data_IF_090175610740
#
_entry.id   IF_090175610740
#
_cell.length_a   1.000
_cell.length_b   1.000
_cell.length_c   1.000
_cell.angle_alpha   90.00
_cell.angle_beta   90.00
_cell.angle_gamma   90.00
#
_symmetry.space_group_name_H-M   'P 1'
#
loop_
_entity.id
_entity.type
_entity.pdbx_description
1 polymer ?
#
# COMPACT_ATOMS: atom_id res chain seq x y z
N UNK A 1 -6.92 -17.91 22.62
CA UNK A 1 -7.31 -16.77 21.37
C UNK A 1 -8.40 -16.95 20.89
N UNK A 2 -8.41 -18.31 19.97
CA UNK A 2 -9.20 -19.21 19.57
C UNK A 2 -10.30 -18.89 19.56
N UNK A 3 -10.78 -18.91 20.93
CA UNK A 3 -12.29 -18.84 21.75
C UNK A 3 -13.09 -17.21 21.13
N UNK A 4 -12.16 -16.35 21.00
CA UNK A 4 -12.24 -15.02 20.06
C UNK A 4 -13.19 -15.40 18.56
N UNK A 5 -11.83 -16.12 17.92
CA UNK A 5 -12.28 -16.60 16.72
C UNK A 5 -13.62 -17.60 16.49
N UNK A 6 -13.73 -18.23 17.10
CA UNK A 6 -14.68 -19.29 16.89
C UNK A 6 -16.36 -17.97 17.50
N UNK A 7 -16.45 -17.14 18.44
CA UNK A 7 -17.40 -16.46 18.61
C UNK A 7 -17.67 -15.76 17.31
N UNK A 8 -16.62 -14.73 17.04
CA UNK A 8 -16.56 -14.00 16.16
C UNK A 8 -16.98 -14.76 14.08
N UNK A 9 -16.52 -15.42 14.26
CA UNK A 9 -16.64 -16.63 12.62
C UNK A 9 -18.75 -17.16 13.39
N UNK A 10 -18.97 -17.28 14.59
CA UNK A 10 -20.31 -17.39 14.52
C UNK A 10 -21.41 -16.56 14.21
N UNK A 11 -20.97 -15.17 14.09
CA UNK A 11 -21.69 -13.59 14.17
C UNK A 11 -21.37 -13.20 12.77
N UNK A 12 -19.98 -13.83 11.95
CA UNK A 12 -19.40 -13.06 10.82
C UNK A 12 -20.34 -12.48 10.15
N UNK A 13 -21.40 -12.81 9.35
CA UNK A 13 -22.24 -12.37 8.80
C UNK A 13 -23.01 -11.31 9.17
N UNK A 14 -23.57 -11.11 10.02
CA UNK A 14 -23.85 -9.71 10.23
C UNK A 14 -22.91 -8.60 10.21
N UNK A 15 -21.96 -8.77 11.11
CA UNK A 15 -20.92 -7.83 11.48
C UNK A 15 -19.96 -7.50 10.03
N UNK A 16 -19.67 -8.53 9.21
CA UNK A 16 -19.03 -7.99 8.07
C UNK A 16 -19.97 -7.89 6.64
N UNK A 17 -21.30 -7.88 6.81
CA UNK A 17 -22.11 -7.70 5.60
C UNK A 17 -21.60 -6.08 5.06
N UNK A 18 -21.04 -6.22 3.76
CA UNK A 18 -20.64 -5.39 3.22
C UNK A 18 -21.64 -4.64 2.16
N UNK A 19 -22.23 -5.83 1.54
CA UNK A 19 -22.91 -6.16 0.40
C UNK A 19 -24.55 -5.63 -0.37
N UNK A 20 -24.98 -5.99 1.43
CA UNK A 20 -26.37 -6.04 1.67
C UNK A 20 -26.66 -4.76 2.57
N UNK A 21 -27.23 -3.62 2.02
CA UNK A 21 -27.59 -2.45 3.17
C UNK A 21 -28.32 -2.94 3.95
N UNK A 22 -28.85 -4.39 4.26
CA UNK A 22 -30.06 -4.60 4.92
C UNK A 22 -30.03 -4.40 6.71
N UNK A 23 -29.11 -4.66 7.07
CA UNK A 23 -28.17 -4.53 8.31
C UNK A 23 -28.17 -3.38 8.84
N UNK A 24 -28.55 -2.73 9.94
CA UNK A 24 -28.32 -1.64 10.44
C UNK A 24 -27.54 -0.97 11.31
N UNK A 25 -26.70 -0.16 11.10
CA UNK A 25 -25.27 -0.03 12.16
C UNK A 25 -25.98 0.18 13.79
N UNK A 26 -27.43 -0.05 14.03
CA UNK A 26 -27.85 -0.70 15.34
C UNK A 26 -28.17 -2.01 15.90
N UNK A 27 -28.27 -2.70 14.89
CA UNK A 27 -28.27 -4.06 14.80
C UNK A 27 -27.24 -4.61 14.66
N UNK A 28 -25.69 -3.87 14.13
CA UNK A 28 -24.47 -4.71 14.64
C UNK A 28 -23.49 -4.23 15.72
N UNK A 29 -24.01 -3.36 16.28
CA UNK A 29 -24.28 -3.03 17.55
C UNK A 29 -24.63 -3.93 18.77
N UNK A 30 -25.64 -4.04 18.63
CA UNK A 30 -26.78 -5.23 19.10
C UNK A 30 -26.11 -6.52 19.03
N UNK A 31 -25.22 -6.92 18.02
CA UNK A 31 -24.96 -8.40 17.94
C UNK A 31 -23.36 -8.07 18.35
N UNK A 32 -22.74 -7.19 18.57
CA UNK A 32 -21.50 -6.84 18.99
C UNK A 32 -21.76 -6.97 20.85
N UNK A 33 -22.65 -6.36 21.39
CA UNK A 33 -22.98 -6.64 22.85
C UNK A 33 -23.14 -8.44 22.81
N UNK A 34 -23.88 -8.59 22.64
CA UNK A 34 -24.19 -10.19 22.56
C UNK A 34 -22.97 -11.02 22.41
N UNK A 35 -22.36 -10.72 21.15
CA UNK A 35 -20.85 -11.45 20.95
C UNK A 35 -19.99 -11.29 22.60
N UNK A 36 -19.99 -9.87 23.30
CA UNK A 36 -19.40 -9.44 24.20
C UNK A 36 -19.77 -10.69 25.23
N UNK A 37 -21.07 -10.59 25.81
CA UNK A 37 -21.95 -11.33 26.57
C UNK A 37 -21.07 -12.86 26.85
N UNK A 38 -21.22 -13.29 25.19
CA UNK A 38 -21.04 -14.72 25.44
C UNK A 38 -19.31 -14.90 25.43
N UNK A 39 -18.51 -13.97 25.09
CA UNK A 39 -17.48 -14.12 25.02
C UNK A 39 -16.79 -14.07 26.18
N UNK A 40 -17.43 -13.09 27.27
CA UNK A 40 -16.74 -12.96 29.27
C UNK A 40 -17.96 -14.02 29.55
N UNK A 41 -18.67 -14.73 29.21
CA UNK A 41 -19.40 -15.91 29.74
C UNK A 41 -18.40 -17.15 29.74
N UNK A 42 -17.57 -17.41 28.66
CA UNK A 42 -17.01 -18.95 28.46
C UNK A 42 -15.41 -18.11 28.70
N UNK A 43 -15.44 -17.13 28.90
CA UNK A 43 -13.48 -16.81 29.02
C UNK A 43 -13.15 -16.38 30.87
N UNK A 44 -15.11 -15.46 31.18
CA UNK A 44 -14.96 -14.69 32.84
C UNK A 44 -14.07 -14.30 32.31
N UNK A 45 -13.86 -13.30 32.09
CA UNK A 45 -13.52 -12.07 31.99
C UNK A 45 -14.60 -10.99 31.65
N UNK A 46 -15.18 -9.79 32.32
CA UNK A 46 -15.38 -8.72 32.00
C UNK A 46 -14.75 -7.38 31.27
N UNK A 47 -14.66 -8.20 29.93
CA UNK A 47 -13.92 -6.91 28.69
C UNK A 47 -15.35 -6.45 28.19
N UNK A 48 -15.31 -4.86 28.12
CA UNK A 48 -16.54 -4.46 26.95
C UNK A 48 -16.05 -4.14 25.66
N UNK A 49 -17.11 -4.25 24.87
CA UNK A 49 -17.48 -4.28 23.20
C UNK A 49 -16.34 -3.40 23.13
N UNK A 50 -16.08 -2.22 23.14
CA UNK A 50 -15.05 -1.46 22.82
C UNK A 50 -13.39 -2.59 23.20
N UNK A 51 -12.97 -3.71 24.01
CA UNK A 51 -11.47 -3.81 24.17
C UNK A 51 -12.08 -5.11 23.04
N UNK A 52 -12.89 -5.78 22.74
CA UNK A 52 -13.54 -6.89 22.09
C UNK A 52 -12.91 -6.45 20.07
N UNK A 53 -14.02 -5.65 20.01
CA UNK A 53 -13.71 -4.98 18.64
C UNK A 53 -12.10 -4.45 18.63
N UNK A 54 -11.73 -3.61 19.67
CA UNK A 54 -10.53 -3.20 18.85
C UNK A 54 -9.08 -4.19 19.09
N UNK A 55 -9.69 -5.34 19.38
CA UNK A 55 -8.41 -6.41 19.61
C UNK A 55 -8.75 -7.29 18.23
N UNK A 56 -10.23 -7.53 17.88
CA UNK A 56 -10.67 -7.93 16.72
C UNK A 56 -10.33 -7.14 15.30
N UNK A 57 -9.89 -5.82 15.13
CA UNK A 57 -9.33 -4.89 14.27
C UNK A 57 -7.84 -5.35 14.26
N UNK A 58 -7.47 -5.13 15.53
CA UNK A 58 -5.70 -5.96 15.30
C UNK A 58 -5.49 -7.36 14.46
N UNK A 59 -6.18 -8.35 14.69
CA UNK A 59 -6.00 -9.51 14.62
C UNK A 59 -6.65 -9.63 12.65
N UNK A 60 -7.98 -9.04 12.24
CA UNK A 60 -8.17 -8.71 11.23
C UNK A 60 -7.14 -8.22 10.32
N UNK A 61 -6.33 -7.37 10.88
CA UNK A 61 -5.40 -6.67 9.73
C UNK A 61 -4.18 -7.42 9.60
N UNK A 62 -3.89 -8.12 10.51
CA UNK A 62 -2.82 -9.45 10.16
C UNK A 62 -3.43 -10.12 9.52
N UNK A 63 -4.84 -10.79 8.95
CA UNK A 63 -5.26 -11.83 8.53
C UNK A 63 -5.05 -11.18 7.10
N UNK A 64 -5.81 -9.67 6.65
CA UNK A 64 -5.66 -9.29 5.00
C UNK A 64 -4.20 -9.39 4.79
N UNK A 65 -3.36 -8.91 5.75
CA UNK A 65 -1.98 -9.00 5.37
C UNK A 65 -1.16 -10.46 5.26
N UNK A 66 -2.16 -10.93 5.21
CA UNK A 66 -1.50 -12.58 4.96
C UNK A 66 -2.41 -13.39 3.33
N UNK A 67 -3.74 -12.34 3.65
CA UNK A 67 -4.74 -13.17 2.05
C UNK A 67 -3.78 -12.49 1.37
N UNK A 68 -3.34 -11.69 0.86
CA UNK A 68 -2.65 -10.81 -0.75
C UNK A 68 -3.84 -10.05 -0.83
N UNK A 69 -4.25 -9.43 -0.46
CA UNK A 69 -4.62 -8.13 -1.02
C UNK A 69 -4.10 -7.06 -0.53
N UNK A 70 -2.96 -6.42 -1.31
CA UNK A 70 -2.50 -4.82 -1.41
C UNK A 70 -3.58 -3.70 -1.56
N UNK A 71 -4.05 -3.26 -0.24
CA UNK A 71 -5.05 -2.40 0.30
C UNK A 71 -3.90 -1.35 0.18
N UNK A 72 -4.25 -0.73 -1.43
CA UNK A 72 -3.43 0.39 -1.45
C UNK A 72 -3.33 1.85 -0.83
N UNK A 73 -2.27 1.59 0.76
CA UNK A 73 -2.16 2.70 1.22
C UNK A 73 -0.96 3.55 0.59
N UNK A 74 -1.45 4.82 -0.09
CA UNK A 74 -0.99 5.36 -0.93
C UNK A 74 0.28 6.23 0.09
N UNK A 75 0.92 5.90 0.81
CA UNK A 75 2.04 7.01 1.39
C UNK A 75 3.45 7.12 0.56
N UNK A 76 3.89 7.77 -0.78
CA UNK A 76 5.20 7.90 -0.79
C UNK A 76 6.10 8.02 0.13
N UNK A 77 6.73 7.14 0.72
CA UNK A 77 7.99 7.25 1.48
C UNK A 77 9.05 7.09 -0.04
N UNK A 78 9.84 8.38 -0.48
CA UNK A 78 10.96 8.30 -0.95
C UNK A 78 12.26 7.92 -0.53
N UNK A 79 12.13 6.49 -0.42
CA UNK A 79 13.29 5.80 0.38
C UNK A 79 14.56 6.31 -0.76
N UNK A 80 15.38 7.19 -0.63
CA UNK A 80 16.59 7.55 -1.54
C UNK A 80 17.69 6.02 -1.52
N UNK A 81 17.33 5.58 -2.36
CA UNK A 81 18.12 4.00 -2.49
C UNK A 81 19.60 4.39 -2.42
N UNK A 82 20.77 5.03 -0.68
CA UNK A 82 21.82 5.10 -1.45
C UNK A 82 22.26 3.02 -1.02
N UNK A 83 23.33 3.59 -2.46
CA UNK A 83 24.21 2.03 -2.73
C UNK A 83 25.22 1.81 -1.53
N UNK A 84 24.73 0.35 -0.52
CA UNK A 84 25.48 0.41 0.63
C UNK A 84 26.84 -0.86 -0.19
N UNK A 85 27.91 -0.28 -0.39
CA UNK A 85 28.62 -1.08 -0.40
C UNK A 85 29.30 -2.42 0.61
N UNK A 86 29.23 -3.82 0.12
CA UNK A 86 29.33 -4.65 0.57
C UNK A 86 30.10 -4.75 1.38
N UNK A 87 30.99 -4.21 2.62
CA UNK A 87 32.09 -4.28 3.05
C UNK A 87 31.73 -5.85 4.24
N UNK A 88 32.77 -6.96 3.83
CA UNK A 88 32.68 -8.21 4.65
C UNK A 88 32.90 -8.00 6.23
N UNK A 89 31.98 -8.08 7.28
CA UNK A 89 32.18 -7.42 8.32
C UNK A 89 32.56 -9.26 9.30
N UNK A 90 33.52 -8.97 9.80
CA UNK A 90 33.68 -10.44 10.65
C UNK A 90 33.39 -10.04 12.25
N UNK A 91 32.81 -11.17 12.59
CA UNK A 91 32.09 -10.93 14.19
C UNK A 91 33.55 -9.97 15.32
N UNK A 92 32.90 -9.14 15.52
CA UNK A 92 33.69 -8.25 16.74
C UNK A 92 32.60 -7.78 17.84
N UNK A 93 32.81 -8.46 18.85
CA UNK A 93 32.11 -8.71 20.20
C UNK A 93 32.44 -7.20 20.76
N UNK A 94 31.66 -6.47 21.33
CA UNK A 94 32.16 -5.23 22.51
C UNK A 94 31.22 -4.94 23.24
N UNK A 95 30.92 -4.56 23.82
CA UNK A 95 30.19 -2.96 24.81
C UNK A 95 30.74 -1.43 24.36
N UNK A 96 29.71 -1.01 24.41
CA UNK A 96 29.53 0.14 25.08
C UNK A 96 28.57 2.00 24.51
N UNK A 97 27.70 1.86 25.07
CA UNK A 97 27.54 3.67 25.21
C UNK A 97 27.76 4.28 24.01
N UNK A 98 26.46 5.00 23.88
CA UNK A 98 25.86 6.34 23.46
C UNK A 98 25.08 6.88 23.80
N UNK A 99 23.97 7.56 24.69
CA UNK A 99 23.17 8.15 24.71
C UNK A 99 22.96 9.86 24.15
N UNK A 100 22.84 9.65 22.63
CA UNK A 100 22.39 10.73 22.35
C UNK A 100 20.86 11.48 21.68
N UNK A 101 20.67 12.28 22.45
CA UNK A 101 19.31 13.33 22.80
C UNK A 101 18.72 13.14 21.43
N UNK A 102 17.88 12.33 21.18
CA UNK A 102 16.86 12.84 19.84
C UNK A 102 15.20 13.39 20.65
N UNK A 103 15.53 14.42 21.07
CA UNK A 103 14.34 15.49 21.10
C UNK A 103 13.93 15.50 20.21
N UNK A 104 13.16 15.00 19.32
CA UNK A 104 12.32 15.25 18.09
C UNK A 104 10.89 15.43 18.90
N UNK A 105 10.44 16.64 18.45
CA UNK A 105 9.21 17.83 18.94
C UNK A 105 7.67 17.04 18.47
N UNK A 106 7.55 16.27 19.68
CA UNK A 106 5.76 15.54 19.90
C UNK A 106 5.18 16.38 19.79
N UNK A 107 5.13 17.98 19.46
CA UNK A 107 3.93 18.82 19.48
C UNK A 107 3.50 19.59 18.02
N UNK A 108 4.00 18.80 17.11
CA UNK A 108 3.66 19.27 15.93
C UNK A 108 2.15 18.89 15.76
N UNK A 109 1.38 19.22 16.52
CA UNK A 109 -0.13 19.36 15.98
C UNK A 109 -0.34 19.62 14.98
N UNK A 110 -0.96 18.29 14.03
CA UNK A 110 -1.81 18.97 12.47
C UNK A 110 -2.19 19.75 12.17
N UNK A 111 -3.19 20.03 13.21
CA UNK A 111 -4.23 21.58 13.41
C UNK A 111 -3.59 23.08 12.89
N UNK A 112 -2.46 22.57 12.48
CA UNK A 112 -1.85 24.09 12.69
C UNK A 112 -1.50 24.65 11.25
N UNK A 113 -1.77 23.20 9.91
CA UNK A 113 -1.79 22.76 8.43
C UNK A 113 -2.93 23.20 8.20
N UNK A 114 -2.89 24.47 7.77
CA UNK A 114 -4.01 25.27 7.23
C UNK A 114 -3.99 25.12 5.33
N UNK A 115 -4.51 25.18 4.65
CA UNK A 115 -4.57 24.89 3.16
C UNK A 115 -4.62 26.61 2.67
N UNK A 116 -4.52 27.70 3.40
CA UNK A 116 -3.86 28.55 3.12
C UNK A 116 -2.22 28.88 3.36
N UNK A 117 -1.82 28.14 4.11
CA UNK A 117 -0.13 27.92 4.79
C UNK A 117 0.72 27.24 3.40
N UNK A 118 -0.22 26.56 2.49
CA UNK A 118 0.69 26.17 2.06
C UNK A 118 0.48 26.87 0.38
N UNK A 119 -0.07 28.07 -0.05
CA UNK A 119 -0.17 28.90 -0.81
C UNK A 119 0.76 30.03 -0.93
N UNK A 120 1.42 29.91 0.44
CA UNK A 120 2.26 31.37 0.85
C UNK A 120 3.69 30.36 0.32
N UNK A 121 4.51 31.05 -0.72
CA UNK A 121 6.05 30.77 -1.26
C UNK A 121 6.97 31.18 -0.74
N UNK A 122 7.57 29.63 0.03
CA UNK A 122 8.64 29.23 0.86
C UNK A 122 9.85 30.21 0.54
N UNK A 123 9.99 31.09 -0.12
CA UNK A 123 11.33 31.91 -0.85
C UNK A 123 10.90 33.53 -0.96
N UNK A 124 10.94 34.33 -0.21
CA UNK A 124 10.67 35.90 -1.00
C UNK A 124 11.63 36.08 -1.99
N UNK A 125 12.11 35.13 -2.63
CA UNK A 125 12.89 34.91 -3.94
C UNK A 125 11.96 35.24 -5.11
N UNK A 126 11.03 34.34 -4.79
CA UNK A 126 10.01 34.04 -5.69
C UNK A 126 8.75 34.78 -5.43
N UNK A 127 8.64 35.80 -4.74
CA UNK A 127 7.42 37.01 -4.80
C UNK A 127 8.00 37.70 -5.91
N UNK A 128 9.39 37.52 -6.71
CA UNK A 128 9.50 38.84 -7.72
C UNK A 128 8.21 39.33 -8.81
N UNK A 129 7.63 40.34 -8.41
CA UNK A 129 6.92 41.10 -9.03
C UNK A 129 6.55 40.69 -10.47
N UNK A 130 4.94 40.21 -10.70
CA UNK A 130 4.61 40.74 -11.72
C UNK A 130 4.43 42.25 -12.03
N UNK A 131 5.45 42.76 -12.07
CA UNK A 131 5.27 44.02 -13.07
C UNK A 131 4.36 44.09 -14.12
N UNK A 132 3.20 43.56 -14.72
CA UNK A 132 2.71 43.75 -15.99
C UNK A 132 3.38 45.17 -16.64
N UNK A 133 3.88 44.68 -17.64
CA UNK A 133 4.44 45.75 -18.12
C UNK A 133 3.19 46.73 -19.56
N UNK A 134 2.68 47.88 -19.03
CA UNK A 134 1.76 48.23 -19.81
C UNK A 134 2.36 48.41 -21.40
N UNK A 135 1.81 47.60 -22.31
CA UNK A 135 1.99 47.27 -23.68
C UNK A 135 1.77 48.65 -24.15
N UNK A 136 2.50 49.41 -24.45
CA UNK A 136 2.20 50.96 -25.42
C UNK A 136 2.04 50.40 -26.67
N UNK A 137 1.27 50.90 -27.21
CA UNK A 137 1.03 50.62 -28.91
C UNK A 137 1.57 51.32 -29.69
N UNK A 138 2.56 50.16 -30.53
CA UNK A 138 3.22 50.74 -31.61
C UNK A 138 3.17 49.99 -32.82
N UNK A 139 2.00 50.60 -33.44
CA UNK A 139 1.93 49.89 -34.73
C UNK A 139 3.45 49.76 -35.72
N UNK A 140 3.36 48.67 -36.43
CA UNK A 140 4.03 47.66 -37.33
C UNK A 140 3.97 48.03 -38.59
N UNK A 141 4.70 48.10 -39.58
CA UNK A 141 3.93 48.13 -41.22
C UNK A 141 3.63 46.89 -41.93
N UNK A 142 2.57 47.38 -42.69
CA UNK A 142 1.67 46.19 -43.60
C UNK A 142 2.89 46.04 -44.54
N UNK A 143 3.27 44.46 -44.61
CA UNK A 143 4.28 43.49 -45.44
C UNK A 143 3.25 42.79 -46.68
N UNK A 144 3.64 43.44 -47.95
CA UNK A 144 2.73 43.16 -49.46
C UNK A 144 2.87 41.72 -49.44
N UNK A 145 1.78 41.44 -50.28
CA UNK A 145 1.34 40.38 -50.42
C UNK A 145 2.20 39.13 -51.82
N UNK A 146 2.94 38.83 -52.14
CA UNK A 146 3.36 38.34 -53.01
C UNK A 146 3.10 36.79 -53.40
N UNK A 147 2.21 36.80 -54.51
CA UNK A 147 1.59 35.49 -55.03
C UNK A 147 2.24 34.33 -55.65
N UNK A 148 2.11 32.97 -55.03
CA UNK A 148 3.03 31.76 -54.70
C UNK A 148 2.68 31.58 -56.47
N UNK A 149 3.85 30.78 -57.35
CA UNK A 149 3.82 30.31 -58.38
C UNK A 149 4.23 28.61 -57.70
N UNK A 150 3.02 27.90 -58.74
CA UNK A 150 2.68 26.37 -58.25
C UNK A 150 3.43 25.53 -59.01
N UNK A 151 4.32 24.81 -57.84
CA UNK A 151 5.53 23.87 -58.60
C UNK A 151 4.53 22.55 -58.11
N UNK A 152 4.45 21.44 -59.09
CA UNK A 152 4.04 20.32 -59.01
C UNK A 152 4.84 19.49 -57.84
N UNK A 153 4.50 19.11 -56.67
CA UNK A 153 5.45 18.76 -55.71
C UNK A 153 4.74 17.09 -56.09
N UNK A 154 5.80 16.26 -56.58
CA UNK A 154 5.91 14.42 -56.02
C UNK A 154 5.13 14.37 -54.63
N UNK A 155 4.13 13.51 -54.49
CA UNK A 155 4.28 13.28 -53.31
C UNK A 155 4.72 11.95 -52.98
N UNK A 156 5.91 11.89 -52.57
CA UNK A 156 6.26 10.56 -51.99
C UNK A 156 5.31 9.74 -51.03
N UNK A 157 5.43 8.86 -51.12
CA UNK A 157 4.13 8.34 -50.12
C UNK A 157 4.93 8.12 -48.56
N UNK A 158 4.56 8.83 -47.91
CA UNK A 158 4.81 9.61 -46.42
C UNK A 158 4.64 8.27 -45.77
N UNK A 159 5.57 6.75 -45.64
CA UNK A 159 5.90 5.94 -44.80
C UNK A 159 6.09 6.40 -43.45
N UNK A 160 5.22 7.14 -43.11
CA UNK A 160 5.15 7.55 -41.37
C UNK A 160 5.08 6.15 -40.63
N UNK A 161 6.58 5.80 -40.31
CA UNK A 161 6.15 5.01 -39.30
C UNK A 161 5.48 5.26 -38.16
N UNK A 162 5.02 4.45 -37.36
CA UNK A 162 3.69 4.76 -36.21
C UNK A 162 5.19 5.12 -34.79
N UNK A 163 5.45 6.65 -34.68
CA UNK A 163 6.37 7.19 -33.87
C UNK A 163 4.90 6.73 -33.10
N UNK A 164 5.70 5.38 -31.96
CA UNK A 164 5.14 5.71 -30.99
C UNK A 164 6.12 5.84 -29.93
N UNK A 165 5.10 7.13 -29.01
CA UNK A 165 6.16 8.30 -28.49
C UNK A 165 6.64 7.70 -27.37
N UNK A 166 7.71 8.06 -27.43
CA UNK A 166 9.29 7.59 -26.31
C UNK A 166 8.20 7.05 -24.88
N UNK A 167 6.96 7.85 -24.56
CA UNK A 167 5.98 7.58 -23.13
C UNK A 167 5.59 6.35 -23.49
N UNK A 168 5.09 5.86 -24.51
CA UNK A 168 4.03 4.62 -24.57
C UNK A 168 5.29 3.58 -24.85
N UNK A 169 6.30 3.35 -25.20
CA UNK A 169 7.46 2.40 -24.86
C UNK A 169 7.40 2.68 -23.41
N UNK A 170 7.41 3.46 -22.78
CA UNK A 170 7.69 3.69 -21.26
C UNK A 170 6.91 2.70 -20.08
N UNK A 171 5.23 3.39 -20.58
CA UNK A 171 3.99 2.59 -19.97
C UNK A 171 4.06 1.45 -20.38
N UNK A 172 4.60 0.72 -21.46
CA UNK A 172 4.61 -0.72 -21.74
C UNK A 172 5.80 -1.68 -21.17
N UNK A 173 7.29 -0.98 -20.70
CA UNK A 173 7.94 -1.48 -19.84
C UNK A 173 7.44 -1.54 -18.42
N UNK A 174 6.79 -0.31 -18.01
CA UNK A 174 5.89 0.02 -16.73
C UNK A 174 5.40 -1.09 -16.47
N UNK A 175 4.38 -1.80 -17.36
CA UNK A 175 3.25 -2.56 -17.27
C UNK A 175 3.80 -4.07 -17.31
N UNK A 176 4.93 -4.33 -18.52
CA UNK A 176 5.91 -5.76 -18.26
C UNK A 176 6.45 -5.58 -16.61
N UNK A 177 7.11 -4.74 -16.33
CA UNK A 177 7.48 -4.96 -14.69
C UNK A 177 6.65 -5.33 -13.34
N UNK A 178 5.32 -4.37 -13.42
CA UNK A 178 4.10 -4.84 -12.09
C UNK A 178 3.92 -5.97 -12.73
N UNK A 179 3.58 -6.74 -14.10
CA UNK A 179 3.22 -8.25 -14.40
C UNK A 179 4.71 -8.99 -13.73
N UNK A 180 5.28 -8.85 -13.62
CA UNK A 180 6.58 -9.73 -13.03
C UNK A 180 6.27 -9.81 -11.93
N UNK A 181 6.12 -8.58 -11.13
CA UNK A 181 6.38 -8.72 -9.86
C UNK A 181 5.07 -9.28 -9.67
N UNK A 182 4.13 -9.00 -9.69
CA UNK A 182 2.99 -10.36 -9.75
C UNK A 182 3.09 -11.26 -9.86
N UNK A 183 3.90 -12.03 -11.08
CA UNK A 183 4.15 -13.61 -10.87
C UNK A 183 5.05 -14.02 -9.81
N UNK A 184 6.19 -13.15 -9.49
CA UNK A 184 6.93 -13.38 -8.65
C UNK A 184 5.90 -13.41 -7.10
N UNK A 185 5.43 -12.52 -6.99
CA UNK A 185 4.50 -13.25 -5.49
C UNK A 185 3.56 -13.90 -5.84
N UNK A 186 3.01 -14.46 -6.66
CA UNK A 186 2.52 -15.56 -7.26
C UNK A 186 3.61 -16.96 -6.42
N UNK A 187 4.40 -16.80 -7.38
CA UNK A 187 5.58 -18.06 -7.27
C UNK A 187 6.18 -18.37 -5.57
N UNK A 188 5.92 -16.91 -4.86
CA UNK A 188 6.31 -17.44 -3.69
C UNK A 188 5.47 -17.94 -2.28
N UNK A 189 4.13 -17.08 -2.63
CA UNK A 189 2.65 -17.59 -2.11
C UNK A 189 2.78 -19.34 -2.67
N UNK A 190 2.78 -19.74 -3.68
CA UNK A 190 2.83 -21.20 -4.50
C UNK A 190 3.98 -21.99 -3.23
N UNK A 191 5.06 -21.57 -3.49
CA UNK A 191 6.20 -22.17 -2.67
C UNK A 191 5.92 -22.10 -1.29
N UNK A 192 5.41 -21.52 -0.74
CA UNK A 192 4.88 -20.92 0.67
C UNK A 192 3.83 -22.14 0.92
N UNK A 193 2.87 -22.51 0.29
CA UNK A 193 1.86 -23.24 0.69
C UNK A 193 2.35 -24.83 0.16
N UNK A 194 3.41 -24.90 -0.57
CA UNK A 194 3.77 -26.65 -0.85
C UNK A 194 4.65 -26.84 0.29
N UNK A 195 5.50 -25.85 1.26
CA UNK A 195 5.75 -25.91 2.15
C UNK A 195 4.91 -26.06 3.37
N UNK A 196 4.22 -25.30 3.64
CA UNK A 196 3.46 -26.03 4.56
C UNK A 196 2.31 -27.49 4.25
N UNK A 197 1.95 -27.61 3.03
CA UNK A 197 2.08 -29.44 2.60
C UNK A 197 2.82 -30.42 3.07
N UNK A 198 4.05 -30.38 2.70
CA UNK A 198 4.98 -30.86 3.01
C UNK A 198 5.36 -30.89 4.65
N UNK A 199 5.41 -29.85 5.23
CA UNK A 199 5.27 -30.15 6.53
C UNK A 199 3.94 -30.82 7.31
N UNK A 200 2.92 -30.84 6.61
CA UNK A 200 1.89 -31.36 7.34
C UNK A 200 1.99 -33.30 6.35
N UNK A 201 2.27 -33.12 5.59
CA UNK A 201 2.91 -34.59 4.70
C UNK A 201 3.70 -35.59 5.79
N UNK A 202 4.58 -35.04 6.47
CA UNK A 202 5.67 -35.33 6.94
C UNK A 202 5.30 -35.34 8.56
N UNK A 203 4.38 -34.82 9.03
CA UNK A 203 3.80 -34.97 10.50
C UNK A 203 2.88 -35.82 10.59
N UNK A 204 1.78 -36.34 9.05
CA UNK A 204 1.48 -37.30 9.32
C UNK A 204 2.02 -38.51 8.95
N UNK A 205 3.19 -38.75 8.56
CA UNK A 205 4.09 -40.51 8.28
C UNK A 205 4.74 -40.05 9.71
N UNK A 206 4.50 -39.35 10.74
CA UNK A 206 5.31 -39.43 12.02
C UNK A 206 4.31 -40.20 12.78
N UNK A 207 2.76 -39.63 12.63
CA UNK A 207 2.29 -40.27 13.54
C UNK A 207 1.73 -41.74 12.94
N UNK A 208 1.93 -41.93 11.72
CA UNK A 208 1.40 -43.20 11.46
C UNK A 208 2.45 -44.38 11.84
N UNK A 209 3.76 -43.75 11.77
CA UNK A 209 5.07 -44.71 12.86
C UNK A 209 4.71 -44.93 14.35
N UNK A 210 4.47 -43.45 14.39
CA UNK A 210 4.13 -43.84 16.21
C UNK A 210 2.68 -44.92 16.40
N UNK A 211 1.20 -45.24 15.65
CA UNK A 211 0.53 -45.53 16.22
C UNK A 211 0.68 -47.07 15.84
N UNK A 212 2.12 -47.39 14.57
CA UNK A 212 2.75 -48.63 14.38
C UNK A 212 3.35 -49.42 15.78
N UNK A 213 4.12 -48.62 16.40
CA UNK A 213 5.01 -48.54 17.00
C UNK A 213 4.06 -48.86 18.69
N UNK A 214 3.01 -48.38 18.94
CA UNK A 214 2.20 -48.43 20.06
C UNK A 214 1.45 -50.35 19.96
N UNK A 215 1.21 -50.29 18.75
CA UNK A 215 0.58 -51.47 18.69
C UNK A 215 1.35 -52.98 18.62
N UNK A 216 2.54 -53.18 19.03
CA UNK A 216 3.36 -53.78 18.91
C UNK A 216 3.74 -54.43 20.49
N UNK A 217 3.26 -53.60 21.34
CA UNK A 217 3.70 -53.88 22.93
C UNK A 217 1.89 -54.68 23.12
#
# INVERSE_FOLDING_TARGET
>A
METLLCVVEAHQKVIECKKTDTISNREKDAEWEKMTTEFNAVVGTGRTVKQIRMKWDKLNVDSTILEGGVVEFVAPIEISLTQVDFVDEQPTTSNQLEAEDNKENENETWEQWSPAALKQPLHPALAAGVQSPSRSAHALPRLVNTTPKKRKRFQKPSMRRPVTSKQELLLEKKLELVSLQIELLKKEHEAQESRRQEKHRVEMRLLEKQCICLNKE
#
